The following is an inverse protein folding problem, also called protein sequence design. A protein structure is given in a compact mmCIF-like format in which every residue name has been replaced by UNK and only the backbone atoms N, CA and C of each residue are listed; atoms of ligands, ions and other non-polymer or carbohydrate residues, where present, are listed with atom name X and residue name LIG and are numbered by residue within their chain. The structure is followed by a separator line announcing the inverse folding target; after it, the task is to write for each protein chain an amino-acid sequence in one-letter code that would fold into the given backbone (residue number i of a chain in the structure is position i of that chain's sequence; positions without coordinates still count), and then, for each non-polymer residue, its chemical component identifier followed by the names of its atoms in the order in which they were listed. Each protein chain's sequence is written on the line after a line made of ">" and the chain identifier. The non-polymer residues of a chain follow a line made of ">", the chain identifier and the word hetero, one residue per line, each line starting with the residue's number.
data_IF_700764936051
#
_entry.id   IF_700764936051
#
_cell.length_a   1.000
_cell.length_b   1.000
_cell.length_c   1.000
_cell.angle_alpha   90.00
_cell.angle_beta   90.00
_cell.angle_gamma   90.00
#
_symmetry.space_group_name_H-M   'P 1'
#
loop_
_entity.id
_entity.type
_entity.pdbx_description
1 polymer ?
#
# COMPACT_ATOMS: atom_id res chain seq x y z
N UNK A 1 8.58 4.46 -28.84
CA UNK A 1 7.11 3.74 -28.10
C UNK A 1 6.07 4.54 -28.04
N UNK A 2 5.18 4.93 -28.42
CA UNK A 2 3.68 5.85 -27.70
C UNK A 2 3.81 5.33 -26.14
N UNK A 3 4.24 6.47 -24.89
CA UNK A 3 3.59 5.94 -23.31
C UNK A 3 2.34 5.39 -23.40
N UNK A 4 2.17 4.63 -22.90
CA UNK A 4 0.05 4.19 -22.45
C UNK A 4 -0.33 5.29 -21.68
N UNK A 5 -1.25 6.10 -21.76
CA UNK A 5 -2.02 7.08 -20.99
C UNK A 5 -2.39 6.30 -19.76
N UNK A 6 -2.41 7.30 -18.94
CA UNK A 6 -2.99 6.60 -17.59
C UNK A 6 -4.62 6.35 -17.79
N UNK A 7 -5.08 5.01 -17.32
CA UNK A 7 -6.56 4.63 -17.01
C UNK A 7 -6.84 4.72 -15.85
N UNK A 8 -7.73 6.68 -15.97
CA UNK A 8 -7.66 6.81 -14.69
C UNK A 8 -9.25 6.15 -13.83
N UNK A 9 -10.28 5.57 -14.87
CA UNK A 9 -11.28 4.90 -13.97
C UNK A 9 -10.75 3.61 -13.57
N UNK A 10 -9.42 2.98 -13.59
CA UNK A 10 -8.78 1.78 -12.94
C UNK A 10 -8.02 2.16 -11.75
N UNK A 11 -7.81 3.50 -11.69
CA UNK A 11 -6.98 3.87 -10.45
C UNK A 11 -8.08 4.69 -9.69
N UNK A 12 -8.92 4.95 -10.13
CA UNK A 12 -9.93 5.43 -9.13
C UNK A 12 -10.83 4.36 -8.05
N UNK A 13 -11.19 3.27 -8.95
CA UNK A 13 -11.30 1.51 -8.67
C UNK A 13 -10.78 1.37 -7.70
N UNK A 14 -8.90 1.68 -7.49
CA UNK A 14 -8.22 0.80 -6.41
C UNK A 14 -8.73 1.74 -5.22
N UNK A 15 -8.15 2.92 -5.47
CA UNK A 15 -7.80 4.27 -4.59
C UNK A 15 -9.94 4.03 -3.49
N UNK A 16 -10.96 3.77 -4.29
CA UNK A 16 -11.95 3.36 -3.66
C UNK A 16 -12.22 2.53 -2.95
N UNK A 17 -10.77 1.53 -2.54
CA UNK A 17 -10.99 0.01 -2.28
C UNK A 17 -9.87 0.37 -1.00
N UNK A 18 -9.10 0.89 -0.76
CA UNK A 18 -8.47 1.58 0.20
C UNK A 18 -8.80 1.56 1.66
N UNK A 19 -9.74 2.85 1.54
CA UNK A 19 -9.73 3.40 2.68
C UNK A 19 -10.88 2.29 3.21
N UNK A 20 -11.51 1.62 2.98
CA UNK A 20 -12.51 0.60 3.73
C UNK A 20 -10.97 -0.51 4.30
N UNK A 21 -10.31 -0.92 3.94
CA UNK A 21 -9.00 -1.45 4.56
C UNK A 21 -8.26 -1.16 5.38
N UNK A 22 -8.12 0.62 5.31
CA UNK A 22 -7.19 1.04 6.25
C UNK A 22 -8.28 0.90 7.42
N UNK A 23 -9.65 1.63 7.37
CA UNK A 23 -10.62 1.63 7.99
C UNK A 23 -11.09 -0.03 9.07
N UNK A 24 -10.73 -0.96 8.53
CA UNK A 24 -11.33 -2.22 9.11
C UNK A 24 -9.57 -2.39 9.94
N UNK A 25 -8.58 -2.17 9.37
CA UNK A 25 -7.29 -2.08 10.28
C UNK A 25 -7.84 -1.07 11.59
N UNK A 26 -8.40 0.00 10.91
CA UNK A 26 -8.35 0.83 12.38
C UNK A 26 -9.11 0.34 13.65
N UNK A 27 -10.50 -0.36 13.31
CA UNK A 27 -11.50 -0.79 13.79
C UNK A 27 -10.61 -1.97 14.35
N UNK A 28 -9.73 -3.26 13.93
CA UNK A 28 -9.44 -3.83 14.36
C UNK A 28 -8.19 -3.26 15.50
N UNK A 29 -7.79 -2.26 15.09
CA UNK A 29 -6.54 -1.83 16.55
C UNK A 29 -7.44 -1.23 17.97
N UNK A 30 -8.64 -0.83 17.34
CA UNK A 30 -9.49 0.09 18.51
C UNK A 30 -9.75 -1.11 19.10
N UNK A 31 -10.60 -1.96 18.72
CA UNK A 31 -11.06 -3.28 19.37
C UNK A 31 -10.13 -4.06 19.89
N UNK A 32 -8.53 -4.75 19.52
CA UNK A 32 -7.64 -5.22 20.75
C UNK A 32 -7.22 -3.95 21.66
N UNK A 33 -7.36 -3.18 21.88
CA UNK A 33 -6.64 -1.89 22.82
C UNK A 33 -7.74 -1.94 24.00
N UNK A 34 -9.38 -2.05 23.62
CA UNK A 34 -10.34 -2.35 24.47
C UNK A 34 -10.57 -3.41 24.97
N UNK A 35 -10.50 -4.14 24.23
CA UNK A 35 -10.22 -5.65 24.38
C UNK A 35 -9.24 -6.73 23.94
N UNK A 36 -8.42 -7.53 24.50
CA UNK A 36 -7.46 -7.99 23.91
C UNK A 36 -8.27 -9.41 23.04
N UNK A 37 -8.76 -9.39 21.98
CA UNK A 37 -9.05 -10.35 21.30
C UNK A 37 -8.31 -10.83 20.31
N UNK A 38 -8.18 -12.07 19.41
CA UNK A 38 -7.26 -12.96 19.17
C UNK A 38 -7.74 -12.55 17.57
N UNK A 39 -7.61 -11.19 17.31
CA UNK A 39 -7.94 -10.89 15.77
C UNK A 39 -6.70 -10.50 14.92
N UNK A 40 -5.68 -11.18 15.34
CA UNK A 40 -4.49 -11.40 14.52
C UNK A 40 -4.26 -11.89 13.27
N UNK A 41 -5.40 -12.79 13.04
CA UNK A 41 -5.56 -13.24 11.43
C UNK A 41 -6.19 -12.72 10.42
N UNK A 42 -7.08 -11.95 10.79
CA UNK A 42 -7.85 -10.65 10.61
C UNK A 42 -7.07 -9.38 10.40
N UNK A 43 -6.43 -8.96 11.06
CA UNK A 43 -5.18 -7.51 10.97
C UNK A 43 -4.36 -8.44 10.04
N UNK A 44 -3.78 -9.04 9.42
CA UNK A 44 -2.96 -10.17 8.78
C UNK A 44 -3.40 -10.21 7.38
N UNK A 45 -4.87 -10.25 7.53
CA UNK A 45 -5.41 -10.38 6.29
C UNK A 45 -6.12 -8.72 5.50
N UNK A 46 -6.21 -7.65 6.42
CA UNK A 46 -6.65 -7.00 6.16
C UNK A 46 -5.30 -5.76 5.65
N UNK A 47 -4.22 -6.20 6.19
CA UNK A 47 -2.86 -5.94 6.00
C UNK A 47 -2.61 -6.01 4.89
N UNK A 48 -2.51 -6.94 4.61
CA UNK A 48 -2.07 -8.17 2.70
C UNK A 48 -3.27 -7.41 1.79
N UNK A 49 -4.62 -7.45 2.23
CA UNK A 49 -4.99 -6.41 1.27
C UNK A 49 -4.76 -4.56 0.67
N UNK A 50 -4.32 -4.12 1.81
CA UNK A 50 -3.34 -3.18 1.84
C UNK A 50 -2.46 -2.90 1.03
N UNK A 51 -1.50 -3.86 0.80
CA UNK A 51 -0.08 -3.81 0.36
C UNK A 51 -0.66 -4.37 -1.02
N UNK A 52 -1.73 -5.14 -1.00
CA UNK A 52 -1.90 -5.46 -3.08
C UNK A 52 -2.58 -4.45 -3.81
N UNK A 53 -3.46 -3.61 -2.91
CA UNK A 53 -4.05 -2.50 -3.91
C UNK A 53 -3.04 -1.34 -3.96
N UNK A 54 -2.34 -1.33 -2.75
CA UNK A 54 -0.82 -0.22 -3.06
C UNK A 54 -0.01 -0.61 -4.72
N UNK A 55 -0.08 -2.15 -4.64
CA UNK A 55 1.07 -3.01 -5.58
C UNK A 55 -0.15 -2.94 -7.17
N UNK A 56 -1.11 -3.07 -6.79
CA UNK A 56 -2.30 -2.65 -8.13
C UNK A 56 -2.59 -1.19 -8.65
N UNK A 57 -2.07 -0.68 -7.70
CA UNK A 57 -2.27 0.95 -8.00
C UNK A 57 -0.95 1.62 -8.66
N UNK A 58 0.09 0.73 -7.90
CA UNK A 58 2.10 1.23 -9.03
C UNK A 58 1.89 0.39 -9.91
N UNK A 59 0.99 -0.49 -10.54
CA UNK A 59 1.56 -1.63 -11.43
C UNK A 59 0.29 -1.04 -12.49
N UNK A 60 -0.34 -0.07 -12.46
CA UNK A 60 -1.61 1.07 -13.26
C UNK A 60 -0.80 1.65 -13.66
N UNK A 61 0.12 2.52 -12.81
CA UNK A 61 0.82 3.60 -13.21
C UNK A 61 2.22 3.83 -14.04
N UNK A 62 2.94 2.51 -13.14
CA UNK A 62 4.19 1.81 -14.29
C UNK A 62 4.30 2.11 -15.42
N UNK A 63 2.99 1.09 -15.88
CA UNK A 63 2.44 0.84 -17.46
C UNK A 63 3.31 2.12 -18.32
N UNK A 64 2.58 3.38 -17.64
CA UNK A 64 2.77 4.72 -18.21
C UNK A 64 4.06 5.19 -18.87
N UNK A 65 5.15 4.94 -18.03
CA UNK A 65 6.35 4.71 -18.42
C UNK A 65 6.88 3.75 -18.82
N UNK A 66 6.26 3.09 -18.86
CA UNK A 66 6.93 1.75 -19.70
C UNK A 66 7.98 0.88 -18.99
N UNK A 67 7.59 0.89 -17.68
CA UNK A 67 8.41 0.47 -16.04
C UNK A 67 7.35 -0.80 -16.01
N UNK A 68 7.88 -2.23 -16.03
CA UNK A 68 7.37 -3.91 -15.56
C UNK A 68 7.03 -3.71 -14.15
N UNK A 69 5.57 -4.31 -13.85
CA UNK A 69 5.54 -4.61 -12.74
C UNK A 69 5.15 -6.24 -12.32
N UNK A 70 5.89 -6.68 -11.49
CA UNK A 70 5.17 -7.96 -10.84
C UNK A 70 5.03 -8.20 -9.61
N UNK A 71 5.34 -9.06 -8.86
CA UNK A 71 5.13 -9.06 -7.22
C UNK A 71 6.46 -9.46 -6.80
N UNK A 72 7.64 -10.07 -8.05
CA UNK A 72 9.13 -9.72 -7.25
C UNK A 72 9.94 -8.52 -7.84
N UNK A 73 8.99 -7.94 -8.85
CA UNK A 73 9.67 -6.37 -8.48
C UNK A 73 9.43 -5.54 -7.45
N UNK A 74 8.52 -5.65 -6.91
CA UNK A 74 7.62 -4.93 -5.67
C UNK A 74 8.41 -3.74 -5.03
N UNK A 75 9.63 -4.35 -4.59
CA UNK A 75 10.13 -3.07 -4.19
C UNK A 75 10.69 -2.57 -5.37
N UNK A 76 11.62 -2.68 -6.42
CA UNK A 76 12.04 -1.65 -7.13
C UNK A 76 10.55 -0.95 -8.00
N UNK A 77 9.38 -1.51 -7.91
CA UNK A 77 8.51 -0.55 -8.03
C UNK A 77 8.00 0.47 -7.38
N UNK A 78 8.27 0.58 -5.82
CA UNK A 78 7.85 1.29 -4.95
C UNK A 78 9.53 2.74 -5.25
N UNK A 79 10.61 2.15 -5.61
CA UNK A 79 11.08 3.14 -6.18
C UNK A 79 11.12 3.66 -7.27
N UNK A 80 10.79 3.52 -8.44
CA UNK A 80 9.97 3.64 -9.54
C UNK A 80 9.02 4.45 -9.63
N UNK A 81 7.79 4.08 -8.48
CA UNK A 81 6.69 5.08 -8.54
C UNK A 81 6.97 6.49 -7.27
N UNK A 82 7.69 6.36 -6.66
CA UNK A 82 8.28 7.46 -5.96
C UNK A 82 9.38 8.70 -6.91
N UNK A 83 10.57 8.05 -7.57
CA UNK A 83 10.84 8.39 -8.53
C UNK A 83 10.01 9.81 -9.41
N UNK A 84 8.92 8.61 -10.09
CA UNK A 84 7.75 8.97 -11.32
C UNK A 84 7.02 10.03 -10.72
N UNK A 85 7.11 9.93 -9.28
CA UNK A 85 6.00 11.17 -8.49
C UNK A 85 4.39 10.24 -8.23
N UNK A 86 4.13 9.26 -8.93
CA UNK A 86 3.02 8.75 -8.70
C UNK A 86 2.72 7.91 -6.88
N UNK A 87 4.10 8.12 -6.44
CA UNK A 87 3.55 8.03 -4.87
C UNK A 87 4.37 9.26 -4.15
N UNK A 88 4.11 10.06 -3.28
CA UNK A 88 4.68 10.92 -2.23
C UNK A 88 5.86 10.27 -2.19
N UNK A 89 6.77 11.58 -1.69
CA UNK A 89 7.92 11.52 -0.65
C UNK A 89 7.59 11.83 0.67
N UNK A 90 7.93 10.89 1.60
CA UNK A 90 7.44 10.05 2.84
C UNK A 90 8.44 10.59 3.64
N UNK A 91 9.53 9.22 3.52
CA UNK A 91 10.61 8.74 4.05
C UNK A 91 11.03 7.79 3.98
N UNK A 92 12.16 7.71 3.95
CA UNK A 92 12.92 6.59 3.31
C UNK A 92 12.97 5.48 3.85
N UNK A 93 12.61 5.60 5.61
CA UNK A 93 12.54 4.48 6.26
C UNK A 93 11.14 3.71 6.18
N UNK A 94 9.83 4.57 6.36
CA UNK A 94 8.91 3.97 5.51
C UNK A 94 8.47 3.63 4.51
N UNK A 95 9.35 3.72 2.78
CA UNK A 95 9.69 2.82 1.91
C UNK A 95 10.57 1.71 2.15
N UNK A 96 11.07 1.28 2.77
CA UNK A 96 12.42 0.51 3.02
C UNK A 96 11.67 -0.41 3.84
N UNK A 97 10.82 -0.01 5.02
CA UNK A 97 9.86 -1.01 5.32
C UNK A 97 8.80 -1.48 4.49
N UNK A 98 8.11 -0.64 3.33
CA UNK A 98 6.93 -1.53 2.46
C UNK A 98 7.68 -2.30 1.30
N UNK A 99 8.98 -2.12 0.98
CA UNK A 99 9.71 -2.85 0.26
C UNK A 99 10.02 -4.29 0.65
N UNK A 100 10.10 -4.29 1.96
CA UNK A 100 10.27 -5.57 2.45
C UNK A 100 9.12 -6.49 2.58
N UNK A 101 7.83 -6.26 2.26
CA UNK A 101 6.66 -6.66 1.37
C UNK A 101 6.49 -6.87 -0.01
N UNK A 102 7.72 -7.79 -0.53
CA UNK A 102 7.85 -8.49 -1.78
C UNK A 102 7.17 -9.88 -1.36
N UNK A 103 6.38 -10.28 -2.46
CA UNK A 103 5.50 -11.67 -2.62
C UNK A 103 4.20 -11.64 -1.14
N UNK A 104 3.94 -10.23 -1.17
CA UNK A 104 3.13 -9.73 -0.14
C UNK A 104 2.02 -10.92 0.87
N UNK A 105 1.95 -11.62 0.76
CA UNK A 105 0.80 -12.77 1.31
C UNK A 105 2.20 -13.89 2.10
N UNK A 106 3.09 -14.17 1.12
CA UNK A 106 4.36 -15.28 1.92
C UNK A 106 5.03 -14.43 2.84
N UNK A 107 5.25 -13.22 2.51
CA UNK A 107 5.98 -12.39 3.63
C UNK A 107 5.24 -11.66 4.66
N UNK A 108 3.90 -11.50 4.63
CA UNK A 108 3.27 -10.86 5.38
C UNK A 108 2.67 -12.26 6.47
N UNK A 109 2.58 -13.73 6.01
CA UNK A 109 2.47 -14.97 6.74
C UNK A 109 3.54 -15.24 7.21
N UNK A 110 4.67 -14.35 7.21
CA UNK A 110 5.99 -15.20 8.47
C UNK A 110 6.62 -14.35 9.08
N UNK A 111 5.93 -12.48 9.08
CA UNK A 111 5.96 -11.39 9.79
C UNK A 111 4.83 -11.78 11.49
N UNK A 112 5.74 -11.23 12.25
CA UNK A 112 4.91 -11.54 13.39
C UNK A 112 3.99 -10.51 13.71
N UNK A 113 2.52 -10.98 14.00
CA UNK A 113 1.42 -9.93 14.12
C UNK A 113 1.77 -8.37 14.99
N UNK A 114 3.22 -9.07 15.97
CA UNK A 114 3.10 -7.25 16.90
C UNK A 114 4.24 -6.63 15.48
N UNK A 115 4.97 -7.48 15.04
CA UNK A 115 5.64 -6.16 13.89
C UNK A 115 4.89 -5.38 12.76
N UNK A 116 3.63 -6.66 12.80
CA UNK A 116 2.51 -5.80 11.62
C UNK A 116 2.27 -4.63 12.07
N UNK A 117 1.76 -4.69 13.59
CA UNK A 117 0.54 -4.24 14.15
C UNK A 117 1.51 -2.75 14.36
N UNK A 118 2.68 -2.69 14.63
CA UNK A 118 3.65 -1.86 15.33
C UNK A 118 4.09 -0.95 13.88
N UNK A 119 4.30 -1.37 13.06
CA UNK A 119 3.97 -0.54 11.59
C UNK A 119 3.39 0.11 11.40
N UNK A 120 2.43 -0.58 11.07
CA UNK A 120 0.88 0.20 10.84
C UNK A 120 0.93 1.53 11.41
N UNK A 121 0.97 0.95 13.16
CA UNK A 121 0.45 2.00 14.34
C UNK A 121 1.26 3.26 14.20
N UNK A 122 2.74 3.15 14.12
CA UNK A 122 4.47 3.54 13.95
C UNK A 122 3.84 4.81 12.84
N UNK A 123 3.60 4.06 11.74
CA UNK A 123 3.65 4.93 10.24
C UNK A 123 2.04 4.90 9.62
N UNK A 124 1.20 4.94 10.75
CA UNK A 124 -0.29 6.02 10.43
C UNK A 124 -0.51 7.20 9.48
N UNK A 125 -0.17 8.16 9.93
CA UNK A 125 0.22 9.20 9.06
C UNK A 125 0.98 9.40 8.06
N UNK A 126 1.79 8.21 7.75
CA UNK A 126 2.66 8.46 6.41
C UNK A 126 2.00 7.10 5.49
N UNK A 127 1.03 6.28 6.26
CA UNK A 127 0.05 5.95 4.86
C UNK A 127 -1.14 6.58 4.83
N UNK A 128 -1.59 7.67 5.37
CA UNK A 128 -2.74 8.33 5.09
C UNK A 128 -2.03 9.76 4.10
N UNK A 129 -0.64 9.84 4.18
CA UNK A 129 0.25 10.52 3.35
C UNK A 129 0.19 10.13 2.37
N UNK A 130 0.24 8.91 1.82
CA UNK A 130 0.29 8.32 0.89
C UNK A 130 -0.73 7.96 -0.07
N UNK A 131 -2.39 7.74 1.17
CA UNK A 131 -3.02 7.73 0.38
C UNK A 131 -4.24 9.16 -0.07
N UNK A 132 -3.40 10.30 0.98
CA UNK A 132 -3.99 11.22 -0.14
C UNK A 132 -3.30 11.96 -1.37
N UNK A 133 -2.18 11.28 -1.45
CA UNK A 133 -1.15 11.72 -2.78
C UNK A 133 -1.86 10.95 -3.48
N UNK A 134 -2.17 9.72 -3.58
CA UNK A 134 -2.82 9.29 -4.41
C UNK A 134 -3.95 9.56 -5.23
N UNK A 135 -5.00 9.49 -3.70
CA UNK A 135 -6.33 10.72 -4.23
C UNK A 135 -5.94 11.59 -5.25
N UNK A 136 -5.25 12.20 -4.96
CA UNK A 136 -4.57 13.71 -5.25
C UNK A 136 -4.10 13.55 -7.03
N UNK A 137 -3.17 12.76 -7.27
CA UNK A 137 -3.00 12.49 -8.53
C UNK A 137 -3.48 12.03 -9.39
N UNK A 138 -4.43 10.82 -9.03
CA UNK A 138 -5.25 10.39 -9.83
C UNK A 138 -6.28 11.51 -10.32
N UNK A 139 -6.76 12.08 -9.23
CA UNK A 139 -7.95 13.21 -10.07
C UNK A 139 -7.69 14.82 -10.65
N UNK A 140 -5.98 14.57 -11.03
CA UNK A 140 -5.62 15.72 -11.31
C UNK A 140 -5.06 14.93 -13.09
N UNK A 141 -5.21 13.93 -13.24
CA UNK A 141 -5.10 13.16 -15.20
C UNK A 141 -6.55 13.34 -15.15
#
# INVERSE_FOLDING_TARGET
>A
MKRAQFDKGSLLLVISEIPKVLKNLDNIIDRNNEKPDTSEGNFKAEFTNFIKLLGKYMSKCLVTISEPYNENLYSVSIDNSVDAGFLPQISSEFYNYLKGFRNCEETIKNVSYNELYKFYVDNHDNIDKLYNHMIEFTNKL
#
